data_IF_675824990594
#
_entry.id   IF_675824990594
#
_cell.length_a   1.000
_cell.length_b   1.000
_cell.length_c   1.000
_cell.angle_alpha   90.00
_cell.angle_beta   90.00
_cell.angle_gamma   90.00
#
_symmetry.space_group_name_H-M   'P 1'
#
loop_
_entity.id
_entity.type
_entity.pdbx_description
1 polymer ?
#
# COMPACT_ATOMS: atom_id res chain seq x y z
N UNK A 1 -30.64 0.63 -7.17
CA UNK A 1 -29.60 1.58 -6.85
C UNK A 1 -28.10 1.92 -6.61
N UNK A 2 -27.25 2.11 -7.61
CA UNK A 2 -25.86 1.64 -7.46
C UNK A 2 -25.33 2.83 -6.90
N UNK A 3 -24.92 2.82 -5.78
CA UNK A 3 -24.16 3.18 -4.65
C UNK A 3 -22.34 2.47 -5.40
N UNK A 4 -21.52 3.02 -6.22
CA UNK A 4 -20.43 2.91 -6.59
C UNK A 4 -19.54 3.42 -5.29
N UNK A 5 -19.54 2.59 -4.14
CA UNK A 5 -18.84 3.01 -2.74
C UNK A 5 -17.34 3.46 -3.05
N UNK A 6 -17.26 4.44 -3.37
CA UNK A 6 -16.54 5.27 -3.54
C UNK A 6 -15.48 5.32 -1.96
N UNK A 7 -16.05 4.88 -0.89
CA UNK A 7 -16.14 4.80 0.27
C UNK A 7 -15.09 4.05 1.35
N UNK A 8 -14.52 2.72 -0.01
CA UNK A 8 -13.46 1.85 0.84
C UNK A 8 -12.26 2.83 0.43
N UNK A 9 -11.62 3.23 -0.24
CA UNK A 9 -10.62 3.96 -0.31
C UNK A 9 -9.73 4.30 1.05
N UNK A 10 -10.20 5.47 1.05
CA UNK A 10 -10.30 6.51 1.83
C UNK A 10 -10.17 6.78 3.47
N UNK A 11 -10.44 5.72 4.33
CA UNK A 11 -10.68 6.12 5.53
C UNK A 11 -9.89 5.17 6.28
N UNK A 12 -9.18 6.28 7.24
CA UNK A 12 -8.72 5.26 8.35
C UNK A 12 -8.67 3.88 8.53
N UNK A 13 -6.83 3.21 8.30
CA UNK A 13 -7.21 2.44 8.70
C UNK A 13 -6.75 1.04 7.27
N UNK A 14 -7.69 1.97 6.25
CA UNK A 14 -7.40 1.30 4.86
C UNK A 14 -5.97 1.22 4.57
N UNK A 15 -5.45 0.30 4.26
CA UNK A 15 -4.18 -0.10 3.75
C UNK A 15 -3.68 -0.22 1.93
N UNK A 16 -2.74 0.57 1.92
CA UNK A 16 -2.36 1.22 0.49
C UNK A 16 -0.58 -0.01 0.58
N UNK A 17 -1.13 -0.37 -0.63
CA UNK A 17 0.43 -1.47 -1.01
C UNK A 17 0.66 -0.52 -2.28
N UNK A 18 1.96 -0.74 -2.34
CA UNK A 18 3.21 0.01 -3.82
C UNK A 18 3.84 -1.50 -4.09
N UNK A 19 3.79 -1.66 -5.72
CA UNK A 19 4.77 -2.52 -6.08
C UNK A 19 5.75 -1.98 -6.88
N UNK A 20 6.92 -1.84 -6.85
CA UNK A 20 7.94 -1.64 -7.44
C UNK A 20 9.12 -1.88 -7.68
N UNK A 21 10.26 -1.77 -8.57
CA UNK A 21 11.81 -1.87 -8.73
C UNK A 21 11.49 -2.86 -10.46
N UNK A 22 12.65 -2.76 -11.07
CA UNK A 22 13.11 -2.41 -12.23
C UNK A 22 13.77 -4.22 -12.19
N UNK A 23 14.81 -4.75 -11.37
CA UNK A 23 15.25 -6.16 -11.38
C UNK A 23 14.75 -6.92 -10.00
N UNK A 24 13.94 -6.68 -9.62
CA UNK A 24 12.91 -6.86 -8.26
C UNK A 24 12.03 -6.39 -8.32
N UNK A 25 11.25 -7.04 -7.59
CA UNK A 25 9.63 -6.71 -6.61
C UNK A 25 10.27 -6.44 -5.17
N UNK A 26 9.55 -5.11 -5.22
CA UNK A 26 9.80 -4.32 -3.89
C UNK A 26 8.39 -3.71 -3.44
N UNK A 27 7.97 -4.34 -2.46
CA UNK A 27 6.23 -4.24 -1.75
C UNK A 27 6.32 -3.05 -0.67
N UNK A 28 6.17 -2.26 -0.71
CA UNK A 28 5.66 -1.03 0.51
C UNK A 28 4.25 -0.87 0.93
N UNK A 29 4.19 -0.85 1.80
CA UNK A 29 2.82 -0.87 2.78
C UNK A 29 2.34 0.39 3.55
N UNK A 30 1.36 1.17 3.26
CA UNK A 30 1.32 1.75 3.75
C UNK A 30 -0.13 1.98 4.94
N UNK A 31 -0.71 3.14 6.20
CA UNK A 31 -1.61 2.96 6.41
C UNK A 31 -2.27 4.03 6.49
N UNK A 32 -3.42 4.31 6.26
CA UNK A 32 -4.76 5.68 6.52
C UNK A 32 -4.49 6.19 7.75
N UNK A 33 -3.76 7.14 8.11
CA UNK A 33 -4.30 7.41 9.73
C UNK A 33 -5.16 8.31 9.92
N UNK A 34 -5.41 9.12 9.08
CA UNK A 34 -6.67 10.24 8.70
C UNK A 34 -7.15 10.40 6.84
N UNK A 35 -7.91 10.89 6.79
CA UNK A 35 -8.55 10.77 5.56
C UNK A 35 -9.75 12.17 5.38
N UNK A 36 -9.51 12.79 4.34
CA UNK A 36 -10.71 13.64 3.81
C UNK A 36 -11.48 13.70 2.96
N UNK A 37 -12.17 14.00 2.01
CA UNK A 37 -12.66 13.85 0.60
C UNK A 37 -11.78 13.70 -0.24
N UNK A 38 -10.83 14.07 0.06
CA UNK A 38 -9.80 14.49 -2.04
C UNK A 38 -8.52 13.83 -1.13
N UNK A 39 -8.23 13.52 0.00
CA UNK A 39 -6.86 13.44 0.10
C UNK A 39 -6.50 12.32 1.37
N UNK A 40 -5.56 11.62 1.77
CA UNK A 40 -5.24 10.93 2.95
C UNK A 40 -4.08 11.02 3.53
N UNK A 41 -3.83 10.88 4.36
CA UNK A 41 -2.67 10.75 5.57
C UNK A 41 -2.27 9.20 5.67
N UNK A 42 -1.27 9.03 4.73
CA UNK A 42 -0.61 7.82 4.77
C UNK A 42 0.74 7.85 5.77
N UNK A 43 0.80 6.59 6.45
CA UNK A 43 2.13 5.94 7.68
C UNK A 43 2.71 4.94 6.88
N UNK A 44 3.68 4.74 6.77
CA UNK A 44 4.75 3.70 6.38
C UNK A 44 4.60 2.64 7.55
N UNK A 45 4.42 1.46 7.37
CA UNK A 45 4.23 0.49 8.10
C UNK A 45 4.88 -0.61 7.14
N UNK A 46 5.55 -1.55 8.57
CA UNK A 46 6.43 -3.10 8.18
C UNK A 46 5.19 -4.02 7.50
N UNK A 47 6.03 -4.87 6.83
CA UNK A 47 5.26 -6.18 6.60
C UNK A 47 6.19 -7.53 6.82
N UNK A 48 5.29 -8.25 7.52
CA UNK A 48 6.26 -9.79 7.51
C UNK A 48 6.36 -10.44 6.31
N UNK A 49 7.23 -11.56 6.33
CA UNK A 49 7.03 -12.63 5.37
C UNK A 49 5.64 -13.96 5.87
N UNK A 50 5.49 -14.51 5.33
CA UNK A 50 4.16 -15.30 5.14
C UNK A 50 4.33 -16.22 4.70
N UNK A 51 5.39 -16.16 3.59
CA UNK A 51 5.64 -17.52 2.76
C UNK A 51 7.02 -17.31 2.11
N UNK A 52 7.70 -18.14 2.09
CA UNK A 52 9.29 -18.03 1.63
C UNK A 52 8.95 -19.09 0.28
N UNK A 53 8.97 -18.59 -1.04
CA UNK A 53 9.01 -18.92 -1.91
C UNK A 53 9.88 -19.64 -3.16
N UNK A 54 11.25 -19.29 -2.50
CA UNK A 54 12.85 -19.49 -3.12
C UNK A 54 13.36 -18.55 -2.37
N UNK A 55 14.93 -18.92 -2.62
CA UNK A 55 16.11 -18.31 -1.89
C UNK A 55 16.28 -16.65 -1.52
N UNK A 56 15.56 -16.16 -2.77
CA UNK A 56 15.66 -14.63 -2.90
C UNK A 56 13.68 -14.50 -3.28
N UNK A 57 12.60 -15.01 -2.54
CA UNK A 57 11.27 -14.40 -2.99
C UNK A 57 11.06 -14.94 -2.02
N UNK A 58 9.97 -14.26 -1.49
CA UNK A 58 8.65 -14.21 -0.87
C UNK A 58 7.40 -13.81 -1.03
N UNK A 59 6.33 -14.27 -0.17
CA UNK A 59 4.97 -13.28 0.11
C UNK A 59 5.59 -12.49 1.77
N UNK A 60 4.78 -11.30 1.37
CA UNK A 60 4.85 -10.31 2.40
C UNK A 60 3.31 -9.90 2.71
N UNK A 61 2.86 -9.69 4.10
CA UNK A 61 1.86 -9.08 4.46
C UNK A 61 1.99 -7.89 5.29
N UNK A 62 1.42 -6.94 5.37
CA UNK A 62 1.63 -5.26 6.37
C UNK A 62 1.13 -6.01 7.51
N UNK A 63 2.01 -5.35 8.25
CA UNK A 63 1.23 -4.98 9.80
C UNK A 63 0.94 -3.50 10.74
N UNK A 64 -0.88 -3.72 10.21
CA UNK A 64 -1.14 -2.66 10.56
C UNK A 64 -0.75 -2.01 12.14
N UNK A 65 -0.71 -0.84 12.44
CA UNK A 65 -0.29 -0.39 13.49
C UNK A 65 1.35 -0.36 13.74
N UNK A 66 2.19 -1.16 12.99
CA UNK A 66 3.55 -1.23 12.70
C UNK A 66 4.40 -0.13 12.07
N UNK A 67 3.96 1.41 13.16
CA UNK A 67 4.49 2.21 11.73
C UNK A 67 6.11 2.37 11.68
N UNK A 68 6.92 2.40 10.56
CA UNK A 68 8.28 2.69 10.56
C UNK A 68 8.92 3.91 9.62
N UNK A 69 7.89 5.10 10.08
CA UNK A 69 8.20 6.39 9.61
C UNK A 69 7.13 7.53 9.72
N UNK A 70 7.17 8.98 9.00
CA UNK A 70 6.70 9.75 9.45
C UNK A 70 5.26 10.22 8.88
N UNK A 71 4.42 10.05 9.13
CA UNK A 71 2.84 10.48 7.78
C UNK A 71 3.24 10.92 6.84
N UNK A 72 2.32 11.23 6.03
CA UNK A 72 2.70 12.04 4.60
C UNK A 72 1.52 11.95 3.99
N UNK A 73 0.79 12.90 3.20
CA UNK A 73 -0.18 13.28 2.95
C UNK A 73 -0.26 13.36 1.31
N UNK A 74 -0.78 12.55 0.97
CA UNK A 74 -1.16 12.64 -0.72
C UNK A 74 -2.90 12.83 -1.07
N UNK A 75 -2.72 12.97 -2.57
CA UNK A 75 -4.20 13.20 -3.25
C UNK A 75 -5.07 12.06 -3.96
N UNK A 76 -5.65 11.76 -3.52
CA UNK A 76 -6.85 10.01 -3.72
C UNK A 76 -7.09 10.65 -5.25
N UNK A 77 -6.41 9.57 -5.98
CA UNK A 77 -6.82 9.36 -7.73
C UNK A 77 -7.93 8.69 -7.95
N UNK A 78 -9.24 9.36 -8.35
CA UNK A 78 -10.62 8.49 -7.92
C UNK A 78 -10.87 8.40 -9.33
N UNK A 79 -10.50 8.53 -10.28
CA UNK A 79 -10.16 7.83 -11.95
C UNK A 79 -9.25 6.60 -11.54
N UNK A 80 -8.17 6.38 -11.14
CA UNK A 80 -7.52 5.12 -10.74
C UNK A 80 -7.77 4.60 -9.51
N UNK A 81 -9.06 4.17 -9.26
CA UNK A 81 -9.25 2.74 -8.27
C UNK A 81 -9.26 3.30 -6.91
N UNK A 82 -9.16 4.58 -6.62
CA UNK A 82 -8.51 5.31 -5.34
C UNK A 82 -7.20 5.20 -4.99
N UNK A 83 -6.63 5.16 -5.94
CA UNK A 83 -4.59 5.06 -5.89
C UNK A 83 -4.09 6.41 -5.26
N UNK A 84 -2.96 6.31 -4.65
CA UNK A 84 -1.99 7.72 -4.44
C UNK A 84 -0.70 7.54 -4.81
N UNK A 85 -0.31 8.87 -5.52
CA UNK A 85 0.80 8.69 -6.32
C UNK A 85 2.02 8.71 -4.99
N UNK A 86 2.70 8.06 -4.58
CA UNK A 86 3.87 8.02 -3.40
C UNK A 86 5.14 8.70 -3.72
N UNK A 87 5.31 9.04 -4.91
CA UNK A 87 6.72 9.58 -5.59
C UNK A 87 6.23 9.64 -7.54
N UNK A 88 7.14 9.84 -7.81
CA UNK A 88 7.39 10.20 -9.63
C UNK A 88 7.37 9.08 -10.27
N UNK A 89 7.57 7.76 -9.32
CA UNK A 89 8.02 6.38 -10.19
C UNK A 89 6.67 5.40 -10.00
N UNK A 90 6.05 5.40 -8.91
CA UNK A 90 5.31 4.83 -8.29
C UNK A 90 3.66 4.93 -7.43
N UNK A 91 2.73 4.19 -7.67
CA UNK A 91 1.53 4.41 -7.16
C UNK A 91 1.48 3.67 -6.15
N UNK A 92 0.57 3.97 -4.98
CA UNK A 92 0.15 2.67 -3.91
C UNK A 92 -1.54 2.93 -4.68
N UNK A 93 -2.12 1.21 -3.84
CA UNK A 93 -3.47 1.49 -4.66
C UNK A 93 -3.81 0.61 -2.99
N UNK A 94 -5.29 0.58 -2.83
CA UNK A 94 -5.78 -0.16 -1.78
C UNK A 94 -5.42 -1.75 -2.08
N UNK A 95 -5.08 -1.95 -0.74
CA UNK A 95 -4.41 -3.48 -0.50
C UNK A 95 -5.99 -4.60 -0.72
N UNK A 96 -5.62 -5.57 -1.27
CA UNK A 96 -7.01 -6.32 -1.43
C UNK A 96 -7.18 -7.44 -0.21
N UNK A 97 -6.12 -7.62 0.60
CA UNK A 97 -6.22 -8.21 2.16
C UNK A 97 -5.12 -10.06 1.59
N UNK A 98 -4.63 -9.89 0.15
CA UNK A 98 -3.69 -10.39 -0.16
C UNK A 98 -2.08 -10.95 0.13
N UNK A 99 -1.66 -11.60 0.09
CA UNK A 99 -0.30 -11.35 0.42
C UNK A 99 0.57 -10.91 -0.83
N UNK A 100 1.75 -10.65 -0.99
CA UNK A 100 2.29 -9.84 -1.80
C UNK A 100 3.58 -10.18 -2.10
N UNK A 101 3.90 -11.00 -3.24
CA UNK A 101 5.19 -11.52 -3.65
C UNK A 101 6.61 -10.13 -3.73
N UNK A 102 7.68 -10.80 -3.15
CA UNK A 102 8.79 -9.69 -3.18
C UNK A 102 9.59 -10.58 -3.32
N UNK A 103 10.93 -9.76 -4.16
CA UNK A 103 12.30 -10.41 -4.48
C UNK A 103 13.37 -9.61 -3.99
N UNK A 104 14.02 -10.41 -3.61
CA UNK A 104 15.84 -9.69 -2.84
C UNK A 104 17.15 -10.01 -3.70
N UNK A 105 17.97 -9.53 -3.81
CA UNK A 105 18.83 -9.93 -4.62
C UNK A 105 19.76 -11.38 -3.16
N UNK A 106 20.75 -11.66 -3.91
CA UNK A 106 21.79 -12.48 -2.84
C UNK A 106 23.36 -11.87 -2.73
#
# INVERSE_FOLDING_TARGET
MTITDTGLAAKTGTIYCSSWGYDQTNIDFYEVVAATAKTVQLRPIRSRCVEVTGELSEYVEPVPGDYNGEPFRRKVLTYARGAVAINGYTNAYPWDGRPRHATHYA
#
